data_IF_100694659692
#
_entry.id   IF_100694659692
#
_cell.length_a   1.000
_cell.length_b   1.000
_cell.length_c   1.000
_cell.angle_alpha   90.00
_cell.angle_beta   90.00
_cell.angle_gamma   90.00
#
_symmetry.space_group_name_H-M   'P 1'
#
loop_
_entity.id
_entity.type
_entity.pdbx_description
1 polymer ?
#
# COMPACT_ATOMS: atom_id res chain seq x y z
N UNK A 1 21.75 -5.13 2.37
CA UNK A 1 20.90 -4.56 3.60
C UNK A 1 20.87 -5.42 4.78
N UNK A 2 21.32 -4.63 5.63
CA UNK A 2 21.23 -5.31 7.14
C UNK A 2 19.87 -6.26 7.57
N UNK A 3 19.23 -7.47 7.53
CA UNK A 3 18.24 -8.26 8.13
C UNK A 3 17.87 -7.41 9.49
N UNK A 4 16.74 -6.75 9.85
CA UNK A 4 16.45 -6.32 11.56
C UNK A 4 15.20 -7.22 11.51
N UNK A 5 15.94 -8.20 12.57
CA UNK A 5 14.94 -9.16 13.00
C UNK A 5 13.98 -8.86 14.12
N UNK A 6 12.90 -8.33 13.90
CA UNK A 6 11.68 -7.69 14.07
C UNK A 6 11.06 -8.95 15.28
N UNK A 7 11.19 -9.00 16.46
CA UNK A 7 10.89 -10.13 17.53
C UNK A 7 9.76 -8.76 18.78
N UNK A 8 8.64 -9.17 18.75
CA UNK A 8 7.77 -8.91 19.93
C UNK A 8 8.57 -8.20 21.18
N UNK A 9 8.01 -7.26 21.28
CA UNK A 9 8.66 -7.26 22.51
C UNK A 9 7.93 -7.34 24.11
N UNK A 10 8.17 -8.41 25.17
CA UNK A 10 7.54 -8.77 25.83
C UNK A 10 6.68 -7.70 26.72
N UNK A 11 6.85 -7.18 26.60
CA UNK A 11 6.51 -5.83 27.40
C UNK A 11 5.58 -4.73 26.65
N UNK A 12 4.54 -3.92 26.88
CA UNK A 12 3.69 -2.61 26.23
C UNK A 12 4.67 -2.02 27.25
N UNK A 13 4.95 -0.71 26.31
CA UNK A 13 5.33 0.56 26.49
C UNK A 13 4.76 1.71 26.79
N UNK A 14 4.86 2.98 27.63
CA UNK A 14 4.61 3.80 28.03
C UNK A 14 5.07 5.05 27.61
N UNK A 15 4.75 6.33 27.65
CA UNK A 15 5.62 7.70 27.37
C UNK A 15 5.14 8.60 27.39
N UNK A 16 5.26 9.80 27.67
CA UNK A 16 4.89 10.90 28.08
C UNK A 16 5.35 11.89 26.52
N UNK A 17 4.44 13.01 25.91
CA UNK A 17 4.67 12.89 24.52
C UNK A 17 4.95 14.44 24.79
N UNK A 18 5.93 15.13 25.10
CA UNK A 18 6.08 16.48 25.40
C UNK A 18 5.84 17.38 24.14
N UNK A 19 4.86 18.49 24.03
CA UNK A 19 3.47 19.34 23.21
C UNK A 19 4.64 20.75 23.18
N UNK A 20 3.80 21.33 22.36
CA UNK A 20 3.64 22.99 22.22
C UNK A 20 2.54 23.77 21.95
N UNK A 21 2.72 24.78 22.12
CA UNK A 21 1.28 26.12 21.90
C UNK A 21 0.70 25.60 20.26
N UNK A 22 -0.56 24.98 20.31
CA UNK A 22 -1.02 24.57 18.47
C UNK A 22 -0.31 22.89 18.38
N UNK A 23 -0.52 22.28 19.02
CA UNK A 23 -0.82 20.86 19.53
C UNK A 23 -2.29 20.67 20.26
N UNK A 24 -3.04 20.39 19.82
CA UNK A 24 -4.87 19.52 20.25
C UNK A 24 -4.50 18.32 20.73
N UNK A 25 -4.02 17.69 20.04
CA UNK A 25 -3.84 16.40 20.03
C UNK A 25 -2.76 15.42 20.16
N UNK A 26 -2.69 14.22 20.58
CA UNK A 26 -1.64 13.56 20.22
C UNK A 26 -1.30 12.07 19.82
N UNK A 27 -1.08 11.30 19.18
CA UNK A 27 -0.94 10.20 18.84
C UNK A 27 0.38 9.22 18.97
N UNK A 28 0.54 7.91 19.13
CA UNK A 28 1.76 6.99 18.58
C UNK A 28 1.61 5.91 17.92
N UNK A 29 2.09 5.80 16.64
CA UNK A 29 2.22 5.03 15.87
C UNK A 29 3.79 4.05 15.75
N UNK A 30 3.23 2.97 15.70
CA UNK A 30 4.08 1.51 16.03
C UNK A 30 3.56 0.76 14.80
N UNK A 31 4.96 -0.23 14.51
CA UNK A 31 4.60 -1.17 13.09
C UNK A 31 3.64 -2.07 13.00
N UNK A 32 3.05 -2.58 14.44
CA UNK A 32 2.08 -3.72 14.78
C UNK A 32 0.66 -2.94 14.63
N UNK A 33 0.51 -2.07 15.49
CA UNK A 33 -0.83 -1.68 15.65
C UNK A 33 -1.06 -0.12 15.31
N UNK A 34 -0.42 0.19 13.98
CA UNK A 34 -0.38 1.27 13.32
C UNK A 34 -0.30 2.38 14.15
N UNK A 35 -1.53 3.95 13.81
CA UNK A 35 -1.47 4.93 14.88
C UNK A 35 -3.13 4.84 15.82
N UNK A 36 -2.18 4.57 16.99
CA UNK A 36 -3.28 4.63 18.34
C UNK A 36 -4.58 6.44 17.95
N UNK A 37 -5.25 5.95 19.07
CA UNK A 37 -6.69 6.58 19.04
C UNK A 37 -5.93 8.66 18.76
N UNK A 38 -5.91 9.45 18.56
CA UNK A 38 -5.84 10.95 19.12
C UNK A 38 -6.50 10.91 20.33
N UNK A 39 -5.78 11.86 20.91
CA UNK A 39 -6.41 12.57 22.27
C UNK A 39 -5.78 13.80 22.92
N UNK A 40 -6.28 14.65 23.53
CA UNK A 40 -5.24 15.75 24.49
C UNK A 40 -4.36 15.50 25.49
N UNK A 41 -4.84 14.25 25.83
CA UNK A 41 -3.55 13.39 27.24
C UNK A 41 -2.38 13.02 26.47
N UNK A 42 -1.52 13.49 26.89
CA UNK A 42 0.16 13.59 26.49
C UNK A 42 0.66 12.08 26.73
N UNK A 43 -0.35 11.81 27.94
CA UNK A 43 0.54 10.19 28.51
C UNK A 43 0.36 9.42 27.25
N UNK A 44 0.83 8.59 27.06
CA UNK A 44 0.67 7.33 26.00
C UNK A 44 1.24 5.63 27.01
N UNK A 45 -0.52 5.18 26.84
CA UNK A 45 0.15 3.67 27.41
C UNK A 45 -0.15 2.20 26.36
N UNK A 46 -0.15 1.33 26.92
CA UNK A 46 -0.54 0.36 26.28
C UNK A 46 0.59 -0.10 25.10
N UNK A 47 1.41 0.48 24.61
CA UNK A 47 2.21 0.59 23.47
C UNK A 47 2.54 -0.64 23.18
N UNK A 48 2.46 -1.60 22.46
CA UNK A 48 2.96 -2.46 21.68
C UNK A 48 4.15 -2.49 20.80
N UNK A 49 5.36 -3.00 20.69
CA UNK A 49 6.59 -2.42 20.53
C UNK A 49 7.23 -3.84 19.98
N UNK A 50 8.11 -3.91 18.61
CA UNK A 50 8.87 -4.72 18.35
C UNK A 50 10.28 -4.44 18.82
N UNK A 51 11.25 -5.40 19.18
CA UNK A 51 12.68 -5.31 19.07
C UNK A 51 13.25 -4.53 17.78
N UNK A 52 14.15 -3.46 17.94
CA UNK A 52 14.32 -2.66 17.25
C UNK A 52 13.85 -1.86 16.35
N UNK A 53 11.69 -2.07 16.44
CA UNK A 53 11.49 -0.96 15.77
C UNK A 53 11.91 0.27 15.65
N UNK A 54 11.43 2.03 15.57
CA UNK A 54 10.86 2.85 15.97
C UNK A 54 9.49 3.75 15.73
N UNK A 55 9.21 3.79 16.69
CA UNK A 55 7.87 4.58 17.11
C UNK A 55 7.58 6.04 16.46
N UNK A 56 6.31 6.27 15.51
CA UNK A 56 6.23 7.96 15.67
C UNK A 56 4.92 8.24 16.28
N UNK A 57 6.13 9.32 17.23
CA UNK A 57 5.27 10.35 18.52
C UNK A 57 4.30 11.87 17.49
N UNK A 58 3.43 11.99 17.24
CA UNK A 58 2.75 12.59 16.35
C UNK A 58 1.72 13.49 17.16
N UNK A 59 1.70 15.28 16.97
CA UNK A 59 1.16 15.82 17.34
C UNK A 59 0.12 16.60 16.22
N UNK A 60 -1.15 16.79 16.65
CA UNK A 60 -2.01 17.47 15.49
C UNK A 60 -2.64 18.75 15.88
N UNK A 61 -2.75 19.61 15.58
CA UNK A 61 -3.81 20.31 15.18
C UNK A 61 -5.11 20.60 15.17
N UNK A 62 -6.01 21.56 15.63
CA UNK A 62 -7.34 21.26 15.27
C UNK A 62 -8.12 20.61 13.71
N UNK A 63 -7.48 20.61 12.77
CA UNK A 63 -7.89 20.69 11.74
C UNK A 63 -7.08 18.74 11.61
N UNK A 64 -6.43 18.37 12.22
CA UNK A 64 -5.94 16.95 12.60
C UNK A 64 -4.92 16.73 11.11
N UNK A 65 -4.21 17.91 10.92
CA UNK A 65 -2.65 17.52 10.30
C UNK A 65 -1.99 17.88 11.61
N UNK A 66 -0.40 17.08 11.05
CA UNK A 66 0.36 16.54 12.20
C UNK A 66 1.05 17.99 11.91
N UNK A 67 1.36 18.66 12.91
CA UNK A 67 2.44 20.35 13.28
C UNK A 67 3.76 19.92 14.33
N UNK A 68 3.55 18.90 14.79
CA UNK A 68 4.56 18.06 15.40
C UNK A 68 4.88 16.97 15.60
N UNK A 69 5.86 16.51 15.65
CA UNK A 69 6.39 14.97 15.25
C UNK A 69 7.80 14.70 15.65
N UNK A 70 7.88 13.30 16.53
CA UNK A 70 9.51 12.93 17.00
C UNK A 70 9.18 11.39 16.46
N UNK A 71 10.72 10.81 15.95
CA UNK A 71 10.55 9.32 16.13
C UNK A 71 11.40 8.96 16.70
N UNK A 72 10.94 7.86 17.94
CA UNK A 72 11.54 7.05 18.84
C UNK A 72 12.04 5.51 18.46
N UNK A 73 12.95 5.25 19.08
CA UNK A 73 13.34 3.57 19.49
C UNK A 73 12.59 3.05 20.36
N UNK A 74 12.08 2.03 20.00
CA UNK A 74 11.21 1.37 21.25
C UNK A 74 12.03 1.07 22.45
N UNK A 75 13.10 1.30 22.25
CA UNK A 75 14.29 1.45 23.63
C UNK A 75 13.88 2.17 24.25
N UNK A 76 13.64 3.05 23.73
CA UNK A 76 13.94 5.04 24.37
C UNK A 76 12.25 4.99 24.89
N UNK A 77 11.88 3.80 24.74
CA UNK A 77 10.03 4.10 25.68
C UNK A 77 10.18 3.13 27.07
N UNK A 78 9.72 3.78 28.19
CA UNK A 78 9.45 2.95 29.35
C UNK A 78 8.65 1.63 29.06
N UNK A 79 9.01 0.80 30.28
CA UNK A 79 7.90 -0.31 29.85
C UNK A 79 6.42 -0.18 30.61
N UNK A 80 5.50 -0.88 31.07
CA UNK A 80 3.92 -0.26 31.94
C UNK A 80 4.93 -0.30 33.31
N UNK A 81 5.44 -1.74 33.75
CA UNK A 81 5.82 -1.54 34.69
C UNK A 81 6.93 -0.74 35.62
N UNK A 82 7.77 0.22 34.81
CA UNK A 82 8.50 1.11 35.31
C UNK A 82 8.15 2.40 35.99
N UNK A 83 8.41 2.72 37.21
CA UNK A 83 7.74 3.56 37.93
C UNK A 83 8.37 4.94 36.91
N UNK A 84 9.22 5.12 36.23
CA UNK A 84 9.55 6.16 35.49
C UNK A 84 8.97 6.28 34.33
N UNK A 85 8.03 7.29 33.57
CA UNK A 85 7.86 7.28 32.02
C UNK A 85 8.82 8.37 31.54
N UNK A 86 9.49 8.04 29.88
CA UNK A 86 9.73 8.44 29.58
C UNK A 86 9.33 9.93 28.78
N UNK A 87 9.85 10.99 28.94
CA UNK A 87 9.12 12.12 27.96
C UNK A 87 10.00 12.76 26.65
N UNK A 88 9.44 12.60 25.70
CA UNK A 88 10.06 13.01 24.20
C UNK A 88 9.28 14.15 24.00
N UNK A 89 9.81 15.77 23.91
CA UNK A 89 9.78 16.70 23.13
C UNK A 89 8.92 16.36 21.50
N UNK A 90 7.58 17.13 21.19
CA UNK A 90 7.83 16.82 19.79
C UNK A 90 8.46 17.82 18.98
N UNK A 91 8.73 17.72 18.02
CA UNK A 91 9.71 19.12 17.14
C UNK A 91 8.76 19.46 16.50
N UNK A 92 8.46 21.04 16.35
CA UNK A 92 7.49 21.33 15.84
C UNK A 92 8.08 21.44 13.63
N UNK A 93 7.07 21.15 13.46
CA UNK A 93 7.15 21.25 11.89
C UNK A 93 7.02 22.63 11.16
N UNK A 94 7.87 23.10 10.28
CA UNK A 94 7.80 24.55 9.51
C UNK A 94 7.91 24.93 8.05
N UNK A 95 8.16 23.39 7.79
CA UNK A 95 8.08 23.31 6.39
C UNK A 95 6.28 22.15 5.60
N UNK A 96 6.35 22.17 4.25
CA UNK A 96 5.28 21.45 3.76
C UNK A 96 5.78 20.70 2.61
N UNK A 97 5.17 19.92 2.52
CA UNK A 97 4.70 19.06 1.30
C UNK A 97 3.63 19.32 0.45
N UNK A 98 3.87 19.52 -0.55
CA UNK A 98 2.56 20.07 -1.77
C UNK A 98 2.44 18.63 -2.64
N UNK A 99 1.60 18.25 -2.52
CA UNK A 99 0.44 17.33 -4.35
C UNK A 99 0.34 18.50 -4.97
N UNK A 100 1.05 17.97 -6.21
CA UNK A 100 0.43 18.45 -7.51
C UNK A 100 -0.25 17.27 -7.93
N UNK A 101 -1.73 17.06 -8.08
CA UNK A 101 -2.41 16.25 -8.36
C UNK A 101 -2.50 16.86 -9.85
N UNK A 102 -2.08 16.26 -11.01
CA UNK A 102 -3.09 16.50 -12.33
C UNK A 102 -3.45 15.41 -12.79
N UNK A 103 -5.09 15.94 -12.60
CA UNK A 103 -6.17 15.61 -13.16
C UNK A 103 -6.88 15.79 -14.51
N UNK A 104 -7.62 15.05 -15.22
CA UNK A 104 -8.22 15.52 -16.55
C UNK A 104 -9.88 14.83 -15.90
N UNK A 105 -10.71 15.41 -17.01
CA UNK A 105 -12.17 15.31 -16.43
C UNK A 105 -13.00 14.05 -15.91
N UNK A 106 -11.95 12.76 -16.57
CA UNK A 106 -12.56 11.57 -16.01
C UNK A 106 -12.32 10.93 -14.98
N UNK A 107 -11.75 11.69 -13.84
CA UNK A 107 -11.28 10.96 -12.98
C UNK A 107 -12.46 11.47 -11.54
N UNK A 108 -12.58 10.19 -10.27
CA UNK A 108 -13.15 10.14 -9.06
C UNK A 108 -11.93 9.92 -8.11
N UNK A 109 -12.34 10.96 -7.21
CA UNK A 109 -11.62 11.17 -6.54
C UNK A 109 -12.07 10.16 -5.05
N UNK A 110 -11.13 8.73 -4.71
CA UNK A 110 -11.14 8.37 -3.23
C UNK A 110 -10.90 8.51 -2.02
N UNK A 111 -9.40 8.41 -1.93
CA UNK A 111 -8.33 9.29 -1.30
C UNK A 111 -7.01 9.38 -1.41
N UNK A 112 -6.59 9.60 -0.45
CA UNK A 112 -5.13 10.21 -0.88
C UNK A 112 -4.11 10.00 0.68
N UNK A 113 -3.57 9.64 0.62
CA UNK A 113 -2.49 9.52 2.12
C UNK A 113 -1.35 9.73 1.34
N UNK A 114 -0.63 10.67 2.26
CA UNK A 114 1.04 10.60 2.65
C UNK A 114 1.28 9.60 3.58
N UNK A 115 3.02 9.18 3.74
CA UNK A 115 3.26 8.48 4.42
C UNK A 115 4.91 9.06 4.59
N UNK A 116 5.32 8.99 5.57
CA UNK A 116 6.69 9.45 6.12
C UNK A 116 7.53 7.94 6.11
N UNK A 117 8.50 7.85 5.59
CA UNK A 117 9.69 7.02 5.83
C UNK A 117 10.84 7.33 6.65
N UNK A 118 10.93 6.46 7.29
CA UNK A 118 11.99 6.64 8.24
C UNK A 118 13.53 5.29 8.46
N UNK A 119 14.69 5.50 8.60
CA UNK A 119 14.74 3.94 8.95
C UNK A 119 14.38 2.96 8.05
N UNK A 120 13.86 2.82 7.03
CA UNK A 120 13.07 1.69 6.14
C UNK A 120 11.99 1.16 6.84
N UNK A 121 10.92 2.14 7.75
CA UNK A 121 9.58 1.95 8.17
C UNK A 121 8.90 3.17 7.80
N UNK A 122 7.64 3.09 7.27
CA UNK A 122 6.62 3.98 6.69
C UNK A 122 5.93 4.22 8.00
N UNK A 123 5.13 5.33 8.28
CA UNK A 123 3.91 5.71 9.16
C UNK A 123 3.57 6.76 7.95
N UNK A 124 1.85 6.49 8.44
CA UNK A 124 0.56 7.61 8.19
C UNK A 124 1.25 9.01 8.66
N UNK A 125 0.88 9.60 7.82
CA UNK A 125 1.47 11.33 7.93
C UNK A 125 0.08 11.68 7.94
N UNK A 126 -0.52 11.95 6.64
CA UNK A 126 -1.71 12.60 6.91
C UNK A 126 -2.32 11.59 5.59
N UNK A 127 -3.78 12.02 5.67
CA UNK A 127 -5.02 11.48 4.73
C UNK A 127 -6.17 12.12 4.49
N UNK A 128 -6.31 11.99 3.03
CA UNK A 128 -7.76 12.70 2.79
C UNK A 128 -8.71 11.59 2.06
N UNK A 129 -9.85 12.07 2.87
CA UNK A 129 -10.74 11.03 2.36
C UNK A 129 -11.76 11.95 1.53
N UNK A 130 -11.67 12.79 1.33
CA UNK A 130 -12.38 13.83 0.21
C UNK A 130 -11.43 14.86 -0.45
N UNK A 131 -11.63 15.14 -1.69
CA UNK A 131 -10.82 15.52 -2.49
C UNK A 131 -10.49 17.67 -1.53
N UNK A 132 -9.96 18.28 -1.66
CA UNK A 132 -9.31 19.02 -1.14
C UNK A 132 -8.72 20.29 -2.56
N UNK A 133 -8.83 21.57 -2.36
CA UNK A 133 -8.68 22.24 -3.12
C UNK A 133 -7.20 22.28 -3.42
N UNK A 134 -6.38 22.23 -2.23
CA UNK A 134 -4.85 22.03 -2.32
C UNK A 134 -4.75 20.88 -1.50
N UNK A 135 -3.82 19.94 -2.28
CA UNK A 135 -3.25 18.83 -0.46
C UNK A 135 -1.72 19.22 -0.64
N UNK A 136 -1.69 19.79 1.00
CA UNK A 136 -0.59 20.11 1.69
C UNK A 136 -0.80 19.59 3.07
N UNK A 137 0.61 19.40 3.05
CA UNK A 137 0.52 18.88 4.59
C UNK A 137 2.03 19.10 5.41
N UNK A 138 2.07 19.39 6.80
CA UNK A 138 3.44 20.39 7.36
C UNK A 138 4.30 18.96 7.61
N UNK A 139 5.92 19.11 7.20
CA UNK A 139 6.46 18.01 6.93
C UNK A 139 8.10 18.57 7.75
N UNK A 140 8.82 17.56 7.75
CA UNK A 140 10.27 17.92 8.09
C UNK A 140 11.21 17.79 6.72
N UNK A 141 11.53 18.96 6.09
CA UNK A 141 12.55 18.79 4.80
C UNK A 141 14.30 18.06 5.44
N UNK A 142 14.68 17.48 4.65
CA UNK A 142 15.69 17.33 4.89
C UNK A 142 16.32 16.00 4.18
N UNK A 143 17.75 15.32 3.90
CA UNK A 143 18.51 14.16 3.57
C UNK A 143 17.74 12.79 4.41
N UNK A 144 17.51 12.57 5.67
CA UNK A 144 17.35 11.90 6.68
C UNK A 144 15.95 12.04 6.79
N UNK A 145 14.76 12.54 5.50
CA UNK A 145 13.27 12.00 5.61
C UNK A 145 12.87 12.14 4.41
N UNK A 146 12.60 11.15 4.47
CA UNK A 146 11.53 10.81 2.97
C UNK A 146 10.03 10.34 3.29
N UNK A 147 9.40 11.15 2.06
CA UNK A 147 8.08 10.98 2.16
C UNK A 147 7.60 10.35 0.78
N UNK A 148 6.33 9.62 0.33
CA UNK A 148 5.70 9.33 -0.02
C UNK A 148 3.99 9.52 -0.02
N UNK A 149 3.40 9.24 -1.33
CA UNK A 149 1.80 9.58 -1.25
C UNK A 149 1.03 8.46 -2.02
N UNK A 150 0.30 7.38 -1.78
CA UNK A 150 -0.77 6.96 -2.63
C UNK A 150 -2.36 7.75 -2.42
N UNK A 151 -2.36 7.75 -3.94
CA UNK A 151 -3.72 8.28 -4.04
C UNK A 151 -4.55 6.84 -4.68
N UNK A 152 -5.65 7.06 -4.32
CA UNK A 152 -7.41 6.24 -5.41
C UNK A 152 -8.22 6.69 -5.38
N UNK A 153 -8.50 6.00 -6.74
CA UNK A 153 -9.73 6.81 -7.48
C UNK A 153 -10.24 6.05 -8.20
N UNK A 154 -11.01 6.47 -9.28
CA UNK A 154 -11.39 6.25 -10.51
C UNK A 154 -10.90 6.51 -11.72
N UNK A 155 -11.15 6.22 -12.70
CA UNK A 155 -10.43 6.30 -13.96
C UNK A 155 -11.12 5.73 -15.00
N UNK A 156 -12.33 6.36 -15.91
CA UNK A 156 -13.16 5.38 -16.90
C UNK A 156 -13.50 4.32 -15.93
N UNK A 157 -14.48 4.52 -14.94
CA UNK A 157 -14.80 3.37 -13.96
C UNK A 157 -13.58 2.63 -13.43
N UNK A 158 -12.65 2.40 -14.35
CA UNK A 158 -11.16 1.69 -13.35
C UNK A 158 -10.93 2.11 -12.27
N UNK A 159 -10.81 1.34 -10.83
CA UNK A 159 -10.24 1.58 -9.83
C UNK A 159 -8.79 1.76 -9.79
N UNK A 160 -8.04 3.02 -9.58
CA UNK A 160 -6.54 3.22 -9.94
C UNK A 160 -6.12 3.75 -8.61
N UNK A 161 -5.03 2.75 -7.89
CA UNK A 161 -3.93 3.05 -7.09
C UNK A 161 -3.15 3.73 -7.59
N UNK A 162 -2.62 4.76 -7.17
CA UNK A 162 -0.95 6.02 -8.03
C UNK A 162 -0.35 5.36 -6.79
N UNK A 163 1.07 5.87 -6.82
CA UNK A 163 1.91 6.09 -5.87
C UNK A 163 3.22 6.57 -6.53
N UNK A 164 3.79 7.69 -5.72
CA UNK A 164 4.94 8.46 -5.55
C UNK A 164 5.67 9.40 -4.87
N UNK A 165 6.26 9.61 -5.01
CA UNK A 165 7.65 9.79 -3.85
C UNK A 165 7.53 11.14 -3.92
N UNK A 166 8.34 11.74 -2.95
CA UNK A 166 8.84 13.06 -3.04
C UNK A 166 10.17 13.65 -3.35
N UNK A 167 9.81 14.87 -4.50
CA UNK A 167 11.27 15.08 -4.53
C UNK A 167 11.96 15.53 -3.34
N UNK A 168 13.44 16.29 -3.71
CA UNK A 168 14.39 16.59 -2.72
C UNK A 168 14.05 17.74 -2.25
N UNK A 169 13.07 18.79 -2.71
CA UNK A 169 12.06 19.82 -2.11
C UNK A 169 11.07 19.35 -1.50
N UNK A 170 10.30 18.27 -1.04
CA UNK A 170 9.29 17.67 -0.25
C UNK A 170 8.24 18.09 -1.07
N UNK A 171 7.68 18.43 -2.93
CA UNK A 171 7.21 18.22 -3.77
C UNK A 171 6.95 16.77 -4.03
N UNK A 172 5.39 16.27 -4.25
CA UNK A 172 4.74 15.03 -4.77
C UNK A 172 3.90 15.59 -6.11
N UNK A 173 4.60 14.98 -6.61
CA UNK A 173 3.66 15.18 -8.48
C UNK A 173 2.80 13.48 -9.11
N UNK A 174 1.64 13.79 -8.79
CA UNK A 174 0.76 12.40 -9.29
C UNK A 174 0.12 12.85 -10.32
N UNK A 175 0.30 12.35 -11.45
CA UNK A 175 0.02 12.89 -12.94
C UNK A 175 -0.84 11.57 -13.59
N UNK A 176 -2.34 11.98 -13.82
CA UNK A 176 -2.82 10.89 -13.78
C UNK A 176 -3.67 10.83 -15.11
N UNK A 177 -3.36 12.35 -16.01
CA UNK A 177 -4.10 12.54 -17.47
C UNK A 177 -2.80 11.46 -18.07
N UNK A 178 -1.53 11.18 -17.79
CA UNK A 178 -0.99 10.09 -18.49
C UNK A 178 -1.48 8.63 -18.70
N UNK A 179 -2.95 8.50 -17.52
CA UNK A 179 -2.86 7.33 -17.78
C UNK A 179 -4.23 7.54 -18.72
N UNK A 180 -3.80 6.47 -19.99
CA UNK A 180 -4.75 6.08 -21.34
C UNK A 180 -5.23 4.43 -20.71
N UNK A 181 -6.24 5.14 -20.17
CA UNK A 181 -7.13 3.57 -19.80
C UNK A 181 -8.59 3.66 -21.08
N UNK A 182 -9.10 3.07 -21.40
CA UNK A 182 -10.15 2.73 -22.59
C UNK A 182 -11.36 2.44 -21.48
N UNK A 183 -11.99 3.34 -21.79
CA UNK A 183 -13.65 3.29 -21.87
C UNK A 183 -14.76 1.80 -21.75
N UNK A 184 -13.78 0.54 -22.55
CA UNK A 184 -14.44 -0.48 -22.91
C UNK A 184 -14.93 -1.48 -22.02
N UNK A 185 -15.66 -2.43 -22.08
CA UNK A 185 -16.76 -3.55 -20.77
C UNK A 185 -15.60 -3.90 -20.34
N UNK A 186 -15.63 -4.40 -19.44
CA UNK A 186 -14.47 -5.40 -18.52
C UNK A 186 -14.41 -6.90 -19.61
N UNK A 187 -13.28 -7.09 -19.60
CA UNK A 187 -13.11 -8.64 -20.13
C UNK A 187 -13.73 -9.66 -19.87
N UNK A 188 -14.22 -10.84 -20.82
CA UNK A 188 -14.44 -11.70 -21.14
C UNK A 188 -13.64 -12.64 -21.53
N UNK A 189 -13.98 -13.78 -20.89
CA UNK A 189 -12.99 -15.18 -21.80
C UNK A 189 -14.39 -15.12 -23.23
N UNK A 190 -13.00 -15.64 -24.19
CA UNK A 190 -13.11 -16.16 -25.13
C UNK A 190 -13.08 -17.71 -24.91
N UNK A 191 -14.36 -18.30 -25.26
CA UNK A 191 -14.12 -19.65 -25.20
C UNK A 191 -14.65 -20.72 -26.54
N UNK A 192 -13.88 -21.66 -27.10
CA UNK A 192 -13.74 -22.60 -28.22
C UNK A 192 -13.53 -23.76 -27.83
N UNK A 193 -14.47 -24.39 -27.77
CA UNK A 193 -14.14 -26.31 -27.74
C UNK A 193 -13.87 -26.13 -25.94
N UNK A 194 -12.65 -26.98 -26.26
CA UNK A 194 -11.46 -27.48 -24.75
C UNK A 194 -10.75 -25.79 -24.65
N UNK A 195 -10.84 -24.80 -25.39
CA UNK A 195 -9.72 -23.20 -24.62
C UNK A 195 -10.52 -22.23 -24.82
N UNK A 196 -10.14 -21.97 -23.29
CA UNK A 196 -10.57 -20.44 -23.35
C UNK A 196 -9.04 -19.31 -23.50
N UNK A 197 -9.70 -18.13 -23.66
CA UNK A 197 -8.32 -16.92 -23.53
C UNK A 197 -8.94 -15.84 -23.29
N UNK A 198 -8.38 -14.96 -22.68
CA UNK A 198 -8.75 -13.83 -22.22
C UNK A 198 -7.51 -12.79 -22.91
N UNK A 199 -8.45 -11.58 -23.59
CA UNK A 199 -7.93 -10.51 -24.50
C UNK A 199 -7.66 -9.57 -23.58
N UNK A 200 -6.66 -8.75 -23.80
CA UNK A 200 -6.46 -7.47 -22.48
C UNK A 200 -5.61 -6.60 -23.18
N UNK A 201 -5.05 -6.68 -24.55
CA UNK A 201 -4.68 -5.82 -25.07
C UNK A 201 -5.10 -4.79 -25.45
N UNK A 202 -6.23 -4.65 -25.79
CA UNK A 202 -7.56 -3.40 -25.82
C UNK A 202 -7.51 -2.68 -24.15
N UNK A 203 -7.00 -2.89 -23.59
CA UNK A 203 -7.43 -2.35 -22.19
C UNK A 203 -6.49 -1.18 -22.00
N UNK A 204 -5.32 -0.89 -22.39
CA UNK A 204 -4.42 0.13 -22.48
C UNK A 204 -3.38 0.50 -22.88
N UNK A 205 -2.92 1.33 -23.60
CA UNK A 205 -2.18 1.52 -24.54
C UNK A 205 -0.73 1.92 -23.43
N UNK A 206 -0.80 2.07 -22.31
CA UNK A 206 0.50 1.88 -21.65
C UNK A 206 1.23 0.69 -21.38
N UNK A 207 2.75 0.62 -21.24
CA UNK A 207 3.23 -0.22 -21.35
C UNK A 207 2.85 -1.07 -19.61
N UNK A 208 2.73 -2.59 -20.11
CA UNK A 208 2.27 -3.09 -18.51
C UNK A 208 3.30 -3.63 -18.59
N UNK A 209 3.90 -4.17 -16.94
CA UNK A 209 4.96 -5.04 -16.90
C UNK A 209 4.29 -6.37 -15.99
N UNK A 210 3.57 -6.48 -15.58
CA UNK A 210 2.53 -7.73 -14.91
C UNK A 210 1.49 -7.72 -14.79
N UNK A 211 0.42 -8.19 -15.53
CA UNK A 211 -0.91 -9.02 -16.04
C UNK A 211 -1.57 -9.65 -14.47
N UNK A 212 -2.36 -9.46 -13.62
CA UNK A 212 -2.63 -10.33 -12.94
C UNK A 212 -4.21 -10.58 -13.43
N UNK A 213 -4.56 -11.71 -13.12
CA UNK A 213 -5.92 -12.56 -14.03
C UNK A 213 -6.44 -13.12 -12.71
N UNK A 214 -7.88 -13.07 -12.23
CA UNK A 214 -8.54 -13.55 -11.07
C UNK A 214 -9.79 -13.86 -11.70
N UNK A 215 -10.30 -15.14 -11.40
CA UNK A 215 -11.76 -15.71 -11.94
C UNK A 215 -12.22 -16.67 -10.79
N UNK A 216 -13.12 -17.06 -10.97
CA UNK A 216 -13.73 -18.44 -9.96
C UNK A 216 -14.45 -19.18 -10.62
N UNK A 217 -13.96 -20.46 -10.95
CA UNK A 217 -15.02 -21.37 -11.50
C UNK A 217 -14.89 -22.68 -10.68
N UNK A 218 -16.22 -22.70 -10.50
CA UNK A 218 -17.26 -23.68 -9.38
C UNK A 218 -16.65 -23.40 -7.96
N UNK A 219 -15.79 -24.40 -7.64
CA UNK A 219 -16.02 -24.16 -5.97
C UNK A 219 -14.11 -23.77 -6.26
N UNK A 220 -13.47 -23.18 -6.88
CA UNK A 220 -12.13 -22.63 -6.95
C UNK A 220 -11.78 -21.24 -7.48
N UNK A 221 -11.09 -20.50 -6.92
CA UNK A 221 -10.23 -19.53 -7.33
C UNK A 221 -9.08 -19.31 -8.34
N UNK A 222 -8.85 -18.97 -8.72
CA UNK A 222 -7.80 -18.95 -9.83
C UNK A 222 -7.22 -17.69 -9.83
N UNK A 223 -5.92 -17.64 -9.76
CA UNK A 223 -4.81 -16.28 -9.82
C UNK A 223 -4.00 -16.88 -11.25
N UNK A 224 -3.50 -15.94 -11.93
CA UNK A 224 -2.60 -16.12 -12.79
C UNK A 224 -2.04 -15.02 -13.44
N UNK A 225 -0.50 -14.57 -13.31
CA UNK A 225 0.15 -13.64 -13.51
C UNK A 225 1.18 -13.77 -14.79
N UNK A 226 0.76 -13.04 -15.44
CA UNK A 226 1.60 -13.02 -17.00
C UNK A 226 1.81 -11.48 -17.21
N UNK A 227 3.15 -11.02 -18.19
CA UNK A 227 3.07 -10.47 -18.51
C UNK A 227 2.84 -10.37 -20.52
N UNK A 228 2.63 -11.22 -21.06
CA UNK A 228 1.39 -11.16 -21.98
C UNK A 228 0.19 -10.71 -22.00
N UNK A 229 -0.34 -10.00 -22.84
CA UNK A 229 -1.14 -9.39 -23.01
C UNK A 229 -2.43 -9.97 -23.95
N UNK A 230 -2.18 -11.47 -24.24
CA UNK A 230 -3.02 -12.44 -25.12
C UNK A 230 -2.81 -13.59 -23.81
N UNK A 231 -3.71 -13.65 -23.30
CA UNK A 231 -3.70 -15.22 -22.65
C UNK A 231 -4.06 -16.42 -22.77
N UNK A 232 -3.73 -17.86 -23.05
CA UNK A 232 -4.48 -18.93 -22.47
C UNK A 232 -4.61 -19.60 -21.26
N UNK A 233 -5.73 -19.85 -21.15
CA UNK A 233 -5.99 -20.17 -19.76
C UNK A 233 -5.79 -21.96 -19.81
N UNK A 234 -4.96 -22.40 -18.79
CA UNK A 234 -4.57 -23.90 -18.73
C UNK A 234 -5.67 -24.80 -18.57
N UNK A 235 -5.85 -25.25 -19.33
CA UNK A 235 -7.22 -26.56 -18.96
C UNK A 235 -7.01 -27.36 -17.54
N UNK A 236 -8.43 -27.25 -16.45
CA UNK A 236 -7.95 -27.91 -15.46
C UNK A 236 -8.57 -29.39 -15.81
N UNK A 237 -7.68 -30.40 -15.21
CA UNK A 237 -7.11 -32.00 -15.87
C UNK A 237 -9.02 -32.18 -15.09
N UNK A 238 -9.21 -33.13 -16.19
CA UNK A 238 -11.27 -33.73 -16.13
C UNK A 238 -11.09 -34.38 -14.87
N UNK A 239 -9.83 -35.16 -14.01
CA UNK A 239 -10.28 -35.96 -12.69
C UNK A 239 -10.15 -35.03 -11.74
N UNK A 240 -10.14 -33.64 -11.90
CA UNK A 240 -10.12 -33.13 -10.73
C UNK A 240 -11.86 -32.72 -10.69
N UNK A 241 -12.43 -33.52 -9.48
CA UNK A 241 -14.04 -33.48 -9.24
C UNK A 241 -13.69 -31.65 -9.14
N UNK A 242 -15.72 -31.25 -8.80
CA UNK A 242 -15.92 -30.41 -8.82
C UNK A 242 -15.44 -28.76 -9.25
N UNK A 243 -14.48 -29.12 -10.02
CA UNK A 243 -14.05 -27.93 -11.11
C UNK A 243 -14.41 -27.75 -12.34
N UNK A 244 -15.42 -26.87 -12.91
CA UNK A 244 -16.17 -26.77 -14.09
C UNK A 244 -15.14 -25.65 -15.17
N UNK A 245 -14.41 -25.91 -15.91
CA UNK A 245 -13.64 -24.85 -16.81
C UNK A 245 -14.37 -23.93 -16.87
N UNK A 246 -13.68 -22.57 -17.35
CA UNK A 246 -14.61 -21.18 -17.43
C UNK A 246 -15.24 -21.23 -18.73
N UNK A 247 -16.26 -20.47 -18.70
CA UNK A 247 -16.93 -19.91 -20.13
C UNK A 247 -17.24 -18.91 -20.13
N UNK A 248 -17.74 -18.04 -21.05
CA UNK A 248 -18.03 -16.75 -21.72
C UNK A 248 -19.03 -16.02 -20.50
N UNK A 249 -19.12 -16.26 -19.23
CA UNK A 249 -19.94 -15.85 -18.60
C UNK A 249 -19.55 -15.92 -17.00
N UNK A 250 -18.06 -16.80 -16.99
CA UNK A 250 -17.65 -16.45 -16.20
C UNK A 250 -16.82 -15.18 -15.54
N UNK A 251 -17.00 -14.56 -14.58
CA UNK A 251 -16.65 -13.35 -14.21
C UNK A 251 -14.76 -13.58 -14.25
N UNK A 252 -14.06 -11.83 -14.98
CA UNK A 252 -12.60 -11.79 -14.50
C UNK A 252 -12.45 -10.58 -14.39
N UNK A 253 -11.53 -10.36 -13.25
CA UNK A 253 -11.17 -9.24 -12.60
C UNK A 253 -9.73 -9.44 -13.46
N UNK A 254 -9.03 -8.47 -13.35
CA UNK A 254 -7.99 -8.15 -14.10
C UNK A 254 -7.71 -7.23 -13.67
N UNK A 255 -6.37 -6.84 -13.23
CA UNK A 255 -5.19 -6.05 -12.55
C UNK A 255 -3.69 -6.03 -13.34
N UNK A 256 -3.30 -4.10 -13.19
CA UNK A 256 -1.82 -4.13 -13.95
C UNK A 256 -0.94 -3.59 -12.71
N UNK A 257 0.31 -3.87 -12.95
CA UNK A 257 1.12 -3.27 -12.83
C UNK A 257 1.70 -2.58 -13.91
N UNK A 258 2.15 -1.22 -13.85
CA UNK A 258 2.49 -0.06 -14.84
C UNK A 258 3.49 1.12 -13.95
N UNK A 259 4.58 1.47 -14.77
CA UNK A 259 5.32 1.98 -14.12
C UNK A 259 6.88 2.34 -14.76
N UNK A 260 7.36 3.43 -14.97
CA UNK A 260 8.85 3.39 -15.67
C UNK A 260 9.85 2.63 -15.00
N UNK A 261 9.95 2.23 -13.78
CA UNK A 261 10.93 1.43 -12.68
C UNK A 261 10.36 1.32 -12.22
N UNK A 262 10.06 -0.54 -12.15
CA UNK A 262 8.89 -1.21 -11.70
C UNK A 262 9.65 -2.04 -11.05
N UNK A 263 10.32 -2.20 -9.84
CA UNK A 263 11.11 -2.67 -9.08
C UNK A 263 11.09 -4.44 -8.91
N UNK A 264 11.75 -5.20 -8.50
CA UNK A 264 11.24 -5.95 -7.74
C UNK A 264 10.20 -6.89 -6.78
N UNK A 265 10.42 -5.57 -5.69
CA UNK A 265 9.67 -5.52 -4.43
C UNK A 265 8.23 -5.07 -4.69
N UNK A 266 8.62 -4.25 -6.10
CA UNK A 266 6.90 -4.05 -6.57
C UNK A 266 6.08 -5.13 -7.22
N UNK A 267 6.75 -5.58 -7.93
CA UNK A 267 6.56 -7.28 -8.44
C UNK A 267 5.47 -8.32 -7.67
N UNK A 268 6.74 -8.52 -6.68
CA UNK A 268 6.49 -9.14 -5.64
C UNK A 268 5.62 -9.23 -4.66
N UNK A 269 5.08 -7.73 -4.13
CA UNK A 269 4.46 -6.62 -3.78
C UNK A 269 2.71 -7.23 -4.32
N UNK A 270 2.74 -6.96 -5.76
CA UNK A 270 1.94 -6.89 -6.80
C UNK A 270 1.26 -8.36 -6.34
N UNK A 271 1.87 -9.47 -6.93
CA UNK A 271 1.67 -10.84 -6.85
C UNK A 271 1.34 -11.34 -5.62
N UNK A 272 1.93 -10.92 -4.43
CA UNK A 272 1.26 -11.25 -3.40
C UNK A 272 0.22 -10.72 -2.22
N UNK A 273 -0.35 -9.67 -2.47
CA UNK A 273 -1.71 -8.52 -2.80
C UNK A 273 -2.57 -8.98 -2.17
N UNK A 274 -3.07 -10.74 -2.52
CA UNK A 274 -4.23 -11.19 -2.49
C UNK A 274 -4.45 -12.31 -0.98
N UNK A 275 -3.52 -12.14 -0.06
CA UNK A 275 -2.99 -12.56 1.04
C UNK A 275 -4.19 -12.32 2.09
N UNK A 276 -4.40 -10.83 2.17
CA UNK A 276 -4.90 -10.52 3.43
C UNK A 276 -6.17 -9.71 3.37
N UNK A 277 -6.66 -11.48 4.57
CA UNK A 277 -8.47 -11.86 4.94
C UNK A 277 -9.31 -10.92 4.46
N UNK A 278 -9.52 -9.77 3.88
CA UNK A 278 -10.61 -8.64 4.14
C UNK A 278 -11.20 -7.83 3.12
N UNK A 279 -10.95 -8.31 1.89
CA UNK A 279 -11.39 -7.66 0.86
C UNK A 279 -11.99 -8.94 -0.80
N UNK A 280 -12.92 -9.59 -0.68
CA UNK A 280 -13.06 -10.48 -1.76
C UNK A 280 -13.04 -9.39 -2.74
N UNK A 281 -13.05 -9.59 -3.52
CA UNK A 281 -12.76 -8.73 -5.39
C UNK A 281 -14.41 -8.79 -5.55
N UNK A 282 -14.79 -7.28 -5.40
CA UNK A 282 -16.48 -7.46 -6.03
C UNK A 282 -16.61 -7.83 -7.50
N UNK A 283 -17.43 -8.60 -7.67
CA UNK A 283 -18.05 -8.90 -9.16
C UNK A 283 -17.58 -7.93 -10.48
N UNK A 284 -17.34 -7.91 -10.99
CA UNK A 284 -17.01 -7.29 -12.71
C UNK A 284 -16.31 -5.84 -12.49
N UNK A 285 -15.17 -5.98 -11.67
CA UNK A 285 -14.31 -4.71 -11.75
C UNK A 285 -12.78 -4.88 -12.18
N UNK A 286 -11.54 -3.97 -12.31
CA UNK A 286 -10.48 -3.86 -12.78
C UNK A 286 -10.26 -3.07 -11.62
N UNK A 287 -9.33 -3.73 -10.53
CA UNK A 287 -8.08 -2.96 -9.87
C UNK A 287 -6.94 -3.06 -10.29
N UNK A 288 -6.32 -1.57 -10.78
CA UNK A 288 -4.94 -1.08 -11.31
C UNK A 288 -4.58 -0.58 -9.77
N UNK A 289 -3.15 -1.55 -9.39
CA UNK A 289 -1.82 -0.94 -8.77
C UNK A 289 -0.43 -0.55 -9.31
N UNK A 290 -0.59 1.19 -9.78
CA UNK A 290 0.66 1.90 -9.88
C UNK A 290 1.68 1.16 -9.46
N UNK A 291 3.15 1.04 -9.37
CA UNK A 291 4.23 0.34 -8.34
C UNK A 291 4.35 1.23 -7.54
N UNK A 292 4.75 0.32 -6.32
CA UNK A 292 5.01 1.03 -5.12
C UNK A 292 6.79 1.79 -5.28
N UNK A 293 6.38 2.98 -5.70
CA UNK A 293 7.27 4.21 -4.92
C UNK A 293 7.02 3.99 -3.33
N UNK A 294 6.67 2.87 -2.53
CA UNK A 294 6.59 2.33 -1.31
C UNK A 294 7.78 1.15 -0.89
N UNK A 295 8.62 1.46 -0.22
CA UNK A 295 9.41 0.46 0.40
C UNK A 295 8.63 -0.06 1.40
N UNK A 296 7.37 -0.92 0.76
CA UNK A 296 6.98 -2.19 1.80
C UNK A 296 7.52 -2.92 2.01
N UNK A 297 8.23 -3.22 3.30
CA UNK A 297 8.81 -4.10 4.07
C UNK A 297 8.23 -5.24 3.56
N UNK A 298 9.07 -5.99 2.80
CA UNK A 298 8.42 -7.56 2.59
C UNK A 298 9.76 -8.22 3.23
N UNK A 299 10.12 -8.55 5.06
CA UNK A 299 11.08 -9.32 5.43
C UNK A 299 10.47 -10.51 5.97
N UNK A 300 10.31 -11.42 5.30
CA UNK A 300 10.78 -12.82 5.47
C UNK A 300 9.96 -13.58 6.19
N UNK A 301 9.13 -14.60 5.07
CA UNK A 301 9.21 -16.17 5.79
C UNK A 301 9.41 -17.29 4.26
N UNK A 302 10.60 -16.74 3.71
CA UNK A 302 11.53 -17.54 2.98
C UNK A 302 12.22 -18.76 3.94
N UNK A 303 11.84 -19.73 4.47
CA UNK A 303 12.53 -20.77 4.49
C UNK A 303 12.97 -21.74 2.79
N UNK A 304 14.31 -22.02 2.92
CA UNK A 304 14.95 -22.80 1.63
C UNK A 304 14.04 -24.16 1.66
N UNK A 305 13.18 -24.55 0.71
CA UNK A 305 13.24 -25.58 0.01
C UNK A 305 13.92 -25.45 -1.65
N UNK A 306 14.27 -26.16 -2.00
CA UNK A 306 15.19 -26.27 -2.97
C UNK A 306 13.95 -27.46 -3.55
N UNK A 307 13.49 -27.00 -4.79
CA UNK A 307 13.09 -28.26 -5.90
C UNK A 307 13.40 -27.55 -6.84
N UNK A 308 14.65 -28.09 -7.63
CA UNK A 308 14.73 -28.55 -9.14
C UNK A 308 14.28 -29.77 -9.24
N UNK A 309 13.06 -29.90 -9.98
CA UNK A 309 12.88 -30.96 -10.24
C UNK A 309 12.09 -31.19 -11.95
N UNK A 310 12.90 -30.60 -12.81
CA UNK A 310 13.28 -31.74 -13.95
C UNK A 310 13.30 -33.45 -13.65
N UNK A 311 12.69 -34.44 -14.35
CA UNK A 311 12.52 -35.60 -14.37
C UNK A 311 10.86 -35.73 -15.04
N UNK A 312 11.36 -36.15 -16.75
CA UNK A 312 10.41 -36.77 -16.85
C UNK A 312 11.14 -38.44 -17.12
N UNK A 313 10.22 -39.72 -17.24
CA UNK A 313 10.42 -40.33 -18.28
C UNK A 313 9.92 -40.50 -19.56
#
# INVERSE_FOLDING_TARGET
MQRINLVKNSKNKKVIIGTFDGVAESSVEGFLTGQSQKGSGTTKTEIETLNNEYVLLSGFNADNQITGFNYQASSALSDMTSTSTASHALDALTSFINIDLRDSSDFSFLDMTIFSNYKGQVFTWNSWATKPSIFTSYAKLGDEFNYSATYKGTLNSWKITVNSTASATGDISIVLDSLDMQTIPAPAFECGGSTCYVNVKTLTSLDVDTIKLEYTAGVTRHTIYTNDRDMFIPEIPSYIEDVTYPDSLTPVNVSFLMGDNITNEARSGFMSYSNIKENPPRDGYIDMLIAPGLEMKHQLGVKQSNFISVVSP
#
